data_IF_561611129808
#
_entry.id   IF_561611129808
#
_cell.length_a   1.000
_cell.length_b   1.000
_cell.length_c   1.000
_cell.angle_alpha   90.00
_cell.angle_beta   90.00
_cell.angle_gamma   90.00
#
_symmetry.space_group_name_H-M   'P 1'
#
loop_
_entity.id
_entity.type
_entity.pdbx_description
1 polymer ?
#
# COMPACT_ATOMS: atom_id res chain seq x y z
N UNK A 1 -11.52 16.36 -13.30
CA UNK A 1 -11.19 16.99 -12.98
C UNK A 1 -9.37 16.51 -13.46
N UNK A 2 -8.29 17.59 -13.90
CA UNK A 2 -6.76 17.60 -14.57
C UNK A 2 -6.57 17.00 -13.63
N UNK A 3 -5.15 15.71 -13.50
CA UNK A 3 -4.51 15.78 -13.00
C UNK A 3 -2.98 15.16 -13.52
N UNK A 4 -2.54 15.23 -13.45
CA UNK A 4 -0.66 14.61 -14.10
C UNK A 4 -0.70 13.56 -13.62
N UNK A 5 -0.63 12.52 -15.03
CA UNK A 5 -0.58 10.61 -15.31
C UNK A 5 1.09 10.81 -14.51
N UNK A 6 2.00 11.80 -14.00
CA UNK A 6 2.86 11.38 -13.18
C UNK A 6 2.51 11.15 -11.60
N UNK A 7 1.35 11.92 -11.32
CA UNK A 7 1.00 11.50 -9.80
C UNK A 7 -0.17 10.69 -10.07
N UNK A 8 -0.68 10.39 -11.11
CA UNK A 8 -1.47 8.56 -10.37
C UNK A 8 -0.36 7.65 -10.68
N UNK A 9 0.50 7.80 -11.45
CA UNK A 9 1.78 6.43 -11.28
C UNK A 9 2.64 6.58 -9.28
N UNK A 10 2.79 7.85 -9.28
CA UNK A 10 3.24 8.11 -7.96
C UNK A 10 1.99 7.09 -7.04
N UNK A 11 0.72 7.62 -6.89
CA UNK A 11 -0.08 6.35 -6.27
C UNK A 11 -0.24 5.76 -6.70
N UNK A 12 -0.26 4.92 -7.34
CA UNK A 12 -0.13 3.70 -8.16
C UNK A 12 1.22 3.05 -6.96
N UNK A 13 2.33 3.37 -7.40
CA UNK A 13 3.56 3.21 -6.95
C UNK A 13 3.19 2.55 -4.76
N UNK A 14 2.52 3.89 -4.23
CA UNK A 14 2.25 3.81 -3.09
C UNK A 14 1.67 2.89 -2.67
N UNK A 15 0.08 2.22 -3.37
CA UNK A 15 -0.52 1.34 -3.07
C UNK A 15 0.21 0.14 -2.96
N UNK A 16 0.97 -0.69 -4.16
CA UNK A 16 2.35 -1.06 -4.20
C UNK A 16 2.65 -1.40 -2.98
N UNK A 17 4.15 -0.63 -2.11
CA UNK A 17 4.19 -0.36 -0.98
C UNK A 17 3.04 -0.37 0.17
N UNK A 18 1.90 0.04 0.20
CA UNK A 18 0.77 -0.30 0.83
C UNK A 18 0.48 -2.17 0.70
N UNK A 19 0.26 -2.81 -0.39
CA UNK A 19 0.11 -4.01 -0.32
C UNK A 19 1.35 -4.67 0.40
N UNK A 20 2.91 -4.27 0.28
CA UNK A 20 3.80 -5.06 0.77
C UNK A 20 3.84 -4.73 2.21
N UNK A 21 3.70 -4.11 2.79
CA UNK A 21 3.49 -3.43 4.04
C UNK A 21 2.68 -4.49 5.04
N UNK A 22 1.00 -4.78 3.90
CA UNK A 22 0.29 -5.94 4.30
C UNK A 22 0.29 -6.90 5.01
N UNK A 23 1.64 -7.11 3.82
CA UNK A 23 1.88 -8.64 3.53
C UNK A 23 3.19 -9.20 4.71
N UNK A 24 3.46 -7.92 4.75
CA UNK A 24 4.70 -7.75 5.84
C UNK A 24 4.22 -7.58 6.85
N UNK A 25 3.15 -7.30 7.77
CA UNK A 25 2.33 -7.61 9.09
C UNK A 25 2.01 -8.84 8.98
N UNK A 26 1.55 -9.78 8.39
CA UNK A 26 1.42 -11.28 8.52
C UNK A 26 2.93 -12.19 8.55
N UNK A 27 3.64 -11.53 7.58
CA UNK A 27 5.11 -12.81 7.47
C UNK A 27 5.85 -12.44 8.77
N UNK A 28 5.91 -11.01 9.21
CA UNK A 28 6.45 -10.54 10.21
C UNK A 28 5.99 -11.40 11.78
N UNK A 29 4.68 -11.44 11.84
CA UNK A 29 4.45 -12.49 12.70
C UNK A 29 4.49 -13.99 12.58
N UNK A 30 5.20 -14.61 11.62
CA UNK A 30 5.65 -15.92 11.62
C UNK A 30 7.20 -16.08 11.91
N UNK A 31 7.53 -14.76 11.63
CA UNK A 31 9.56 -15.02 10.51
C UNK A 31 10.14 -14.18 12.01
N UNK A 32 9.50 -13.13 12.93
CA UNK A 32 9.73 -12.04 13.84
C UNK A 32 11.18 -12.89 14.83
N UNK A 33 10.54 -14.43 15.22
CA UNK A 33 11.33 -14.78 16.03
C UNK A 33 12.48 -15.70 15.89
N UNK A 34 12.19 -16.47 14.74
CA UNK A 34 13.51 -17.08 13.88
C UNK A 34 14.37 -17.00 12.81
N UNK A 35 14.01 -15.26 12.80
CA UNK A 35 14.82 -14.83 11.61
C UNK A 35 15.11 -13.55 11.86
N UNK A 36 16.24 -13.20 12.74
CA UNK A 36 16.63 -11.86 13.02
C UNK A 36 16.88 -10.93 11.96
N UNK A 37 17.40 -11.47 10.65
CA UNK A 37 17.74 -10.95 9.08
C UNK A 37 16.54 -10.56 8.95
N UNK A 38 15.23 -10.80 8.77
CA UNK A 38 14.47 -10.59 7.73
C UNK A 38 13.76 -9.16 7.96
N UNK A 39 14.16 -8.11 8.82
CA UNK A 39 13.64 -6.78 8.93
C UNK A 39 14.86 -6.34 7.67
N UNK A 40 16.27 -6.69 7.65
CA UNK A 40 17.06 -6.58 7.12
C UNK A 40 16.85 -6.62 5.23
N UNK A 41 15.74 -8.00 4.97
CA UNK A 41 15.56 -8.34 4.01
C UNK A 41 13.93 -7.25 3.86
N UNK A 42 13.01 -7.07 4.40
CA UNK A 42 11.87 -6.09 4.27
C UNK A 42 12.75 -4.66 3.86
N UNK A 43 13.83 -4.51 4.73
CA UNK A 43 14.12 -2.89 4.15
C UNK A 43 15.00 -2.87 3.04
N UNK A 44 15.47 -3.76 2.18
CA UNK A 44 15.82 -4.49 1.03
C UNK A 44 14.81 -3.93 -0.05
N UNK A 45 13.76 -4.88 0.28
CA UNK A 45 12.65 -5.12 -1.06
C UNK A 45 12.18 -3.42 -1.06
N UNK A 46 12.05 -2.68 0.06
CA UNK A 46 11.26 -1.45 0.28
C UNK A 46 12.12 -0.38 -0.25
N UNK A 47 14.10 -0.29 0.03
CA UNK A 47 14.25 0.45 -0.87
C UNK A 47 14.61 0.02 -2.52
N UNK A 48 14.87 -1.64 -2.53
CA UNK A 48 14.14 -1.63 -4.21
C UNK A 48 13.22 -0.95 -5.08
N UNK A 49 12.08 -1.10 -4.29
CA UNK A 49 10.54 -0.59 -4.95
C UNK A 49 10.83 1.13 -4.72
N UNK A 50 11.29 2.20 -3.62
CA UNK A 50 11.52 3.38 -3.59
C UNK A 50 12.66 3.61 -4.97
N UNK A 51 13.53 3.16 -5.04
CA UNK A 51 14.25 3.35 -6.14
C UNK A 51 13.65 2.83 -7.88
N UNK A 52 12.97 1.93 -8.17
CA UNK A 52 12.14 1.59 -8.65
C UNK A 52 10.79 2.27 -8.82
N UNK A 53 10.55 2.62 -7.96
CA UNK A 53 9.14 3.68 -7.93
C UNK A 53 10.05 5.29 -8.62
N UNK A 54 11.24 5.81 -8.39
CA UNK A 54 11.70 6.84 -8.69
C UNK A 54 12.11 6.61 -10.17
N UNK A 55 12.49 5.77 -10.89
CA UNK A 55 12.91 5.23 -12.34
C UNK A 55 11.88 5.51 -12.90
N UNK A 56 10.54 4.75 -12.74
CA UNK A 56 9.14 5.12 -13.40
C UNK A 56 8.81 6.66 -13.22
N UNK A 57 8.85 6.83 -12.15
CA UNK A 57 8.23 8.47 -12.36
C UNK A 57 9.14 9.30 -13.02
N UNK A 58 10.31 9.21 -13.17
CA UNK A 58 11.23 10.03 -13.75
C UNK A 58 10.82 9.79 -15.46
N UNK A 59 10.67 8.53 -15.92
CA UNK A 59 10.13 8.30 -17.08
C UNK A 59 8.77 8.66 -17.47
N UNK A 60 7.63 8.66 -16.06
CA UNK A 60 6.42 9.11 -16.85
C UNK A 60 6.28 10.42 -17.40
N UNK A 61 4.96 10.16 -18.72
CA UNK A 61 5.00 11.45 -18.96
C UNK A 61 4.10 12.26 -17.91
N UNK A 62 4.63 13.80 -18.89
CA UNK A 62 3.54 14.85 -18.37
C UNK A 62 2.54 15.28 -18.60
N UNK A 63 1.32 14.11 -19.22
CA UNK A 63 0.60 14.33 -19.73
C UNK A 63 -1.00 14.49 -18.96
N UNK A 64 -1.55 15.21 -18.96
CA UNK A 64 -3.16 15.41 -18.40
C UNK A 64 -3.90 14.62 -18.60
N UNK A 65 -4.71 14.12 -17.11
CA UNK A 65 -5.56 12.83 -17.90
C UNK A 65 -6.81 13.74 -17.00
N UNK A 66 -7.91 13.86 -17.77
CA UNK A 66 -9.14 13.79 -17.37
C UNK A 66 -9.63 12.92 -15.74
N UNK A 67 -9.56 12.75 -14.76
CA UNK A 67 -10.22 12.03 -13.98
C UNK A 67 -11.78 12.38 -13.31
N UNK A 68 -12.86 11.68 -13.52
CA UNK A 68 -14.24 12.02 -12.84
C UNK A 68 -13.79 12.20 -11.30
N UNK A 69 -14.35 13.23 -10.79
CA UNK A 69 -14.50 13.25 -9.29
C UNK A 69 -14.53 12.39 -8.41
N UNK A 70 -15.95 11.20 -8.95
CA UNK A 70 -15.75 10.54 -7.89
C UNK A 70 -14.59 9.19 -7.77
N UNK A 71 -14.21 9.29 -8.62
CA UNK A 71 -13.23 8.32 -8.74
C UNK A 71 -11.84 9.10 -7.94
N UNK A 72 -11.19 9.98 -7.83
CA UNK A 72 -10.69 10.86 -6.21
C UNK A 72 -11.18 10.69 -5.26
N UNK A 73 -12.13 10.80 -5.12
CA UNK A 73 -13.07 10.35 -3.92
C UNK A 73 -13.11 8.91 -3.40
N UNK A 74 -13.19 7.96 -4.21
CA UNK A 74 -12.84 6.46 -4.24
C UNK A 74 -11.77 6.12 -3.47
N UNK A 75 -10.44 7.14 -4.19
CA UNK A 75 -9.11 6.38 -4.06
C UNK A 75 -9.04 7.34 -2.58
N UNK A 76 -9.20 8.29 -2.37
CA UNK A 76 -8.78 9.12 -1.45
C UNK A 76 -9.23 8.38 -0.05
N UNK A 77 -10.68 7.40 -0.13
CA UNK A 77 -11.02 6.85 0.70
C UNK A 77 -10.55 5.34 1.07
N UNK A 78 -10.20 4.80 -0.04
CA UNK A 78 -9.73 3.69 0.39
C UNK A 78 -8.28 4.14 0.88
N UNK A 79 -7.53 5.15 0.89
CA UNK A 79 -6.03 5.76 1.42
C UNK A 79 -6.37 5.90 2.54
N UNK A 80 -7.77 6.85 3.40
CA UNK A 80 -8.19 7.23 4.50
C UNK A 80 -8.32 5.21 5.26
N UNK A 81 -9.59 5.13 4.72
CA UNK A 81 -9.81 3.64 5.23
C UNK A 81 -8.42 2.52 5.45
N UNK A 82 -7.23 2.58 4.72
CA UNK A 82 -6.30 1.48 4.63
C UNK A 82 -5.73 2.47 5.77
N UNK A 83 -5.23 3.78 6.20
CA UNK A 83 -4.51 4.36 7.20
C UNK A 83 -5.24 4.17 8.43
N UNK A 84 -7.01 4.38 8.90
CA UNK A 84 -7.46 4.12 9.78
C UNK A 84 -7.35 2.62 10.44
N UNK A 85 -7.61 1.50 9.39
CA UNK A 85 -7.64 0.31 9.82
C UNK A 85 -5.75 -0.27 10.33
N UNK A 86 -4.64 0.56 9.64
CA UNK A 86 -3.29 0.44 9.95
C UNK A 86 -3.35 1.04 11.23
N UNK A 87 -3.82 2.33 12.01
CA UNK A 87 -3.91 2.98 12.90
C UNK A 87 -4.18 1.49 14.27
N UNK A 88 -5.79 1.18 13.69
CA UNK A 88 -6.12 0.49 14.60
C UNK A 88 -5.44 -0.96 14.90
N UNK A 89 -4.79 -1.84 13.82
CA UNK A 89 -4.03 -2.56 13.95
C UNK A 89 -2.89 -2.29 14.87
N UNK A 90 -2.07 -1.35 14.40
CA UNK A 90 -1.21 -1.20 15.83
C UNK A 90 -1.22 -0.62 17.18
N UNK A 91 -2.68 -0.41 17.14
CA UNK A 91 -3.05 0.00 18.60
C UNK A 91 -3.49 -1.53 19.39
N UNK A 92 -4.22 -1.93 18.55
CA UNK A 92 -4.44 -3.71 19.02
C UNK A 92 -3.68 -4.32 19.00
N UNK A 93 -2.51 -4.46 18.08
CA UNK A 93 -1.58 -5.09 18.65
C UNK A 93 -0.77 -5.25 19.31
N UNK A 94 -0.51 -4.06 20.12
CA UNK A 94 0.01 -2.99 21.56
C UNK A 94 -0.68 -4.08 22.77
N UNK A 95 -1.84 -4.41 22.56
CA UNK A 95 -2.84 -4.70 23.61
C UNK A 95 -2.32 -6.28 23.88
N UNK A 96 -2.03 -6.56 25.45
CA UNK A 96 -1.43 -7.83 25.65
C UNK A 96 -2.82 -9.21 25.76
N UNK A 97 -3.87 -8.05 26.24
CA UNK A 97 -5.14 -8.89 26.47
C UNK A 97 -5.73 -9.63 24.58
N UNK A 98 -5.25 -9.16 23.41
CA UNK A 98 -5.59 -9.63 22.29
C UNK A 98 -4.78 -10.90 21.91
N UNK A 99 -5.50 -11.81 21.14
CA UNK A 99 -4.18 -12.48 19.93
C UNK A 99 -3.52 -12.05 19.18
N UNK A 100 -2.67 -11.83 19.29
CA UNK A 100 -1.60 -11.49 18.42
C UNK A 100 -1.79 -11.77 16.72
N UNK A 101 -2.57 -13.58 16.59
CA UNK A 101 -2.54 -14.34 15.28
C UNK A 101 -3.29 -13.61 14.83
N UNK A 102 -4.74 -13.37 15.63
CA UNK A 102 -6.42 -12.81 14.54
C UNK A 102 -5.92 -11.36 14.63
N UNK A 103 -5.24 -10.12 15.15
CA UNK A 103 -4.86 -8.90 15.04
C UNK A 103 -3.93 -9.22 13.54
N UNK A 104 -2.93 -9.46 13.39
CA UNK A 104 -1.86 -9.14 12.63
C UNK A 104 -2.49 -10.08 11.17
N UNK A 105 -2.77 -11.41 11.13
CA UNK A 105 -3.62 -12.14 10.10
C UNK A 105 -4.58 -11.05 9.47
N UNK A 106 -5.60 -10.80 10.69
CA UNK A 106 -6.98 -10.21 10.18
C UNK A 106 -6.63 -8.50 9.15
N UNK A 107 -5.98 -8.15 10.26
CA UNK A 107 -5.59 -6.77 10.11
C UNK A 107 -4.94 -6.74 8.79
N UNK A 108 -3.61 -6.86 8.41
CA UNK A 108 -2.79 -7.70 7.56
C UNK A 108 -3.68 -7.88 6.25
N UNK A 109 -4.06 -8.74 6.42
CA UNK A 109 -5.80 -9.23 4.90
C UNK A 109 -6.58 -7.91 4.35
N UNK A 110 -6.89 -7.18 5.43
CA UNK A 110 -7.84 -6.34 5.47
C UNK A 110 -6.96 -4.80 4.39
N UNK A 111 -5.99 -4.59 5.17
CA UNK A 111 -4.70 -3.80 4.32
C UNK A 111 -4.57 -3.81 3.18
N UNK A 112 -4.12 -5.46 2.79
CA UNK A 112 -3.82 -6.19 1.40
C UNK A 112 -4.78 -5.91 0.30
N UNK A 113 -6.14 -6.31 0.79
CA UNK A 113 -7.34 -6.42 -0.24
C UNK A 113 -7.62 -4.42 -0.38
N UNK A 114 -7.68 -3.53 0.39
CA UNK A 114 -7.57 -2.16 0.06
C UNK A 114 -6.13 -1.90 -0.26
N UNK A 115 -5.22 -2.15 -0.76
CA UNK A 115 -4.26 -2.03 -1.42
C UNK A 115 -4.47 -2.53 -2.21
N UNK A 116 -4.81 -3.70 -2.94
CA UNK A 116 -5.43 -4.50 -3.83
C UNK A 116 -6.90 -3.54 -4.96
N UNK A 117 -7.23 -3.49 -4.33
CA UNK A 117 -8.55 -2.49 -4.84
C UNK A 117 -7.76 -0.99 -5.56
N UNK A 118 -6.65 -0.29 -4.45
CA UNK A 118 -6.33 0.90 -4.94
C UNK A 118 -5.64 0.46 -5.96
N UNK A 119 -4.55 -0.07 -6.35
CA UNK A 119 -4.10 -0.53 -7.25
C UNK A 119 -4.42 -1.18 -9.01
N UNK A 120 -5.63 -1.87 -8.65
CA UNK A 120 -6.84 -1.94 -9.74
C UNK A 120 -7.49 -0.72 -10.33
N UNK A 121 -8.20 -0.40 -9.19
CA UNK A 121 -8.66 1.30 -9.90
C UNK A 121 -7.50 1.56 -10.52
N UNK A 122 -6.68 2.28 -9.80
CA UNK A 122 -5.32 3.24 -10.41
C UNK A 122 -4.37 2.30 -11.87
N UNK A 123 -4.50 0.90 -11.67
CA UNK A 123 -4.13 0.69 -13.09
C UNK A 123 -4.86 0.43 -14.42
N UNK A 124 -6.44 0.75 -13.95
CA UNK A 124 -7.67 0.56 -14.67
C UNK A 124 -7.41 2.12 -15.46
N UNK A 125 -6.84 3.14 -14.64
CA UNK A 125 -7.12 4.39 -14.50
C UNK A 125 -6.04 4.57 -15.72
N UNK A 126 -4.66 4.53 -15.55
CA UNK A 126 -3.35 4.26 -16.08
C UNK A 126 -3.67 3.47 -17.61
N UNK A 127 -4.26 2.57 -17.84
CA UNK A 127 -4.49 1.78 -19.26
C UNK A 127 -5.36 2.06 -20.06
N UNK A 128 -6.30 2.65 -19.33
CA UNK A 128 -7.68 3.01 -20.14
C UNK A 128 -7.64 4.05 -20.90
N UNK A 129 -6.62 4.90 -21.60
CA UNK A 129 -5.82 5.85 -22.47
C UNK A 129 -5.12 5.84 -23.17
#
# INVERSE_FOLDING_TARGET
>A
MNIYRKSLVIQLIMFIVFLIMGANIIIQHYVSDTFPAYNFIILGVLVLFGVFGFLLYKNSSDQILPITEQIMKTLKGILYAYLFVYILEMILSNMEQLPTDIVKIGFGSVLMILAIAGIYIQTRLLTHK
#
